data_IF_558705331598
#
_entry.id   IF_558705331598
#
_cell.length_a   1.000
_cell.length_b   1.000
_cell.length_c   1.000
_cell.angle_alpha   90.00
_cell.angle_beta   90.00
_cell.angle_gamma   90.00
#
_symmetry.space_group_name_H-M   'P 1'
#
loop_
_entity.id
_entity.type
_entity.pdbx_description
1 polymer ?
#
# COMPACT_ATOMS: atom_id res chain seq x y z
N UNK A 1 6.49 1.65 14.39
CA UNK A 1 7.47 2.83 14.21
C UNK A 1 8.02 2.56 12.61
N UNK A 2 7.63 3.52 12.10
CA UNK A 2 7.81 4.31 10.27
C UNK A 2 8.71 5.27 10.39
N UNK A 3 10.03 4.77 9.81
CA UNK A 3 11.02 5.86 9.06
C UNK A 3 10.62 6.50 7.47
N UNK A 4 10.98 7.54 7.36
CA UNK A 4 10.81 7.82 5.91
C UNK A 4 12.59 8.30 5.62
N UNK A 5 12.87 7.71 4.79
CA UNK A 5 14.61 7.83 4.40
C UNK A 5 15.17 8.91 3.69
N UNK A 6 13.75 9.57 2.96
CA UNK A 6 14.25 10.35 2.07
C UNK A 6 13.88 12.20 2.71
N UNK A 7 12.99 11.82 3.98
CA UNK A 7 12.48 13.30 4.51
C UNK A 7 13.31 13.15 6.18
N UNK A 8 13.65 11.88 6.71
CA UNK A 8 13.70 11.78 7.92
C UNK A 8 12.38 11.88 9.30
N UNK A 9 11.13 11.86 8.33
CA UNK A 9 10.24 11.54 9.77
C UNK A 9 10.23 10.32 10.05
N UNK A 10 9.76 10.21 11.35
CA UNK A 10 9.13 9.08 12.12
C UNK A 10 8.27 9.20 12.88
N UNK A 11 7.43 8.14 12.80
CA UNK A 11 5.67 8.14 13.12
C UNK A 11 5.28 6.73 13.26
N UNK A 12 4.17 6.51 13.29
CA UNK A 12 3.42 5.24 13.93
C UNK A 12 3.20 5.18 12.34
N UNK A 13 2.20 3.77 11.74
CA UNK A 13 1.70 3.56 10.66
C UNK A 13 0.06 4.36 10.61
N UNK A 14 -0.45 4.53 11.52
CA UNK A 14 -1.47 5.68 12.02
C UNK A 14 -1.70 6.81 11.16
N UNK A 15 -0.13 6.90 11.39
CA UNK A 15 -0.27 9.08 11.07
C UNK A 15 0.43 8.98 8.94
N UNK A 16 1.05 7.82 8.82
CA UNK A 16 0.75 7.60 6.90
C UNK A 16 -0.25 8.55 6.34
N UNK A 17 -0.43 9.01 5.27
CA UNK A 17 -1.13 9.44 4.43
C UNK A 17 -1.12 7.95 3.79
N UNK A 18 -2.92 7.94 3.01
CA UNK A 18 -2.77 6.69 2.65
C UNK A 18 -3.26 7.22 1.03
N UNK A 19 -3.48 6.42 -0.19
CA UNK A 19 -4.05 6.71 -1.59
C UNK A 19 -4.22 4.87 -2.11
N UNK A 20 -4.74 5.33 -3.15
CA UNK A 20 -5.29 4.05 -4.27
C UNK A 20 -3.33 3.48 -4.51
N UNK A 21 -3.27 2.53 -4.84
CA UNK A 21 -1.99 1.66 -5.20
C UNK A 21 -2.22 1.28 -7.21
N UNK A 22 -1.30 1.25 -7.49
CA UNK A 22 -1.69 0.76 -8.95
C UNK A 22 -1.62 -1.06 -8.75
N UNK A 23 -2.07 -1.91 -9.33
CA UNK A 23 -2.08 -3.20 -9.29
C UNK A 23 -1.06 -3.59 -10.46
N UNK A 24 -0.23 -4.51 -9.51
CA UNK A 24 0.95 -5.25 -9.83
C UNK A 24 0.64 -5.91 -10.80
N UNK A 25 1.59 -6.99 -11.58
CA UNK A 25 1.43 -8.19 -13.03
C UNK A 25 0.47 -9.23 -11.98
N UNK A 26 1.00 -9.95 -10.91
CA UNK A 26 0.25 -10.86 -10.69
C UNK A 26 -0.67 -10.60 -9.62
N UNK A 27 -1.51 -9.26 -9.42
CA UNK A 27 -2.87 -9.10 -9.14
C UNK A 27 -3.48 -9.14 -10.21
N UNK A 28 -3.03 -8.68 -11.53
CA UNK A 28 -3.51 -8.46 -13.09
C UNK A 28 -3.83 -9.88 -13.27
N UNK A 29 -2.92 -10.99 -12.91
CA UNK A 29 -3.09 -12.46 -13.53
C UNK A 29 -4.16 -12.94 -12.40
N UNK A 30 -4.14 -12.75 -11.07
CA UNK A 30 -4.84 -13.26 -10.19
C UNK A 30 -6.40 -12.64 -10.47
N UNK A 31 -6.76 -11.52 -10.34
CA UNK A 31 -8.18 -11.00 -11.10
C UNK A 31 -8.41 -11.45 -12.40
N UNK A 32 -7.55 -12.10 -13.24
CA UNK A 32 -7.87 -12.41 -14.59
C UNK A 32 -8.82 -14.27 -14.44
N UNK A 33 -7.97 -14.90 -13.17
CA UNK A 33 -8.43 -16.49 -13.00
C UNK A 33 -9.67 -16.23 -11.71
N UNK A 34 -9.50 -15.22 -11.09
CA UNK A 34 -10.75 -15.29 -10.08
C UNK A 34 -11.73 -14.42 -9.85
N UNK A 35 -12.92 -14.31 -9.57
CA UNK A 35 -13.97 -12.96 -9.47
C UNK A 35 -13.66 -12.14 -7.97
N UNK A 36 -12.39 -12.56 -7.49
CA UNK A 36 -11.81 -11.79 -6.46
C UNK A 36 -11.96 -9.44 -6.41
N UNK A 37 -12.09 -8.97 -5.55
CA UNK A 37 -11.95 -8.26 -5.86
C UNK A 37 -10.40 -7.25 -5.68
N UNK A 38 -9.94 -7.20 -6.35
CA UNK A 38 -8.19 -6.97 -6.18
C UNK A 38 -7.86 -5.23 -6.21
N UNK A 39 -7.25 -4.89 -4.73
CA UNK A 39 -7.24 -3.61 -5.31
C UNK A 39 -5.99 -3.51 -4.16
N UNK A 40 -4.90 -2.13 -4.45
CA UNK A 40 -3.64 -2.18 -3.47
C UNK A 40 -3.64 -0.41 -2.50
N UNK A 41 -3.36 -0.54 -1.52
CA UNK A 41 -3.53 0.84 -1.07
C UNK A 41 -1.49 1.06 -0.90
N UNK A 42 -1.52 2.75 -1.22
CA UNK A 42 -0.01 2.43 -0.65
C UNK A 42 -0.12 4.04 0.76
N UNK A 43 0.79 3.55 1.04
CA UNK A 43 1.06 4.38 2.84
C UNK A 43 2.15 5.34 2.36
N UNK A 44 1.76 6.56 2.40
CA UNK A 44 3.23 7.89 2.14
C UNK A 44 3.42 8.12 3.58
N UNK A 45 4.87 9.03 3.19
CA UNK A 45 5.27 9.71 4.10
C UNK A 45 4.25 11.30 4.00
N UNK A 46 3.66 11.54 5.21
CA UNK A 46 2.77 12.50 5.46
C UNK A 46 3.26 14.06 4.81
N UNK A 47 4.86 13.75 5.07
CA UNK A 47 5.70 15.22 4.78
C UNK A 47 6.39 14.93 3.79
N UNK A 48 6.72 14.22 2.68
CA UNK A 48 7.39 14.09 1.16
C UNK A 48 6.69 13.54 0.63
N UNK A 49 5.19 12.40 0.83
CA UNK A 49 4.70 12.12 0.01
C UNK A 49 5.56 10.75 -0.78
N UNK A 50 6.48 10.26 -0.19
CA UNK A 50 7.17 8.75 -0.11
C UNK A 50 6.57 7.79 0.14
N UNK A 51 6.92 6.64 -1.19
CA UNK A 51 5.96 5.99 -0.62
C UNK A 51 6.56 5.21 0.02
N UNK A 52 6.45 4.31 1.64
CA UNK A 52 6.44 3.84 2.52
C UNK A 52 6.68 2.66 2.68
N UNK A 53 5.44 2.07 2.55
CA UNK A 53 4.58 0.58 2.17
C UNK A 53 3.86 0.70 1.41
N UNK A 54 3.13 -1.04 1.30
CA UNK A 54 1.71 -0.72 0.63
C UNK A 54 0.91 -2.18 0.84
N UNK A 55 -0.40 -1.93 1.01
CA UNK A 55 -1.14 -3.31 1.06
C UNK A 55 -1.86 -3.81 0.24
N UNK A 56 -1.55 -4.64 -0.12
CA UNK A 56 -2.66 -5.58 -1.19
C UNK A 56 -3.91 -6.07 -0.41
N UNK A 57 -5.03 -5.95 -1.00
CA UNK A 57 -6.20 -6.34 -0.43
C UNK A 57 -6.73 -6.91 -1.78
N UNK A 58 -7.49 -8.43 -1.12
CA UNK A 58 -8.20 -9.31 -2.31
C UNK A 58 -9.66 -9.75 -1.21
N UNK A 59 -10.51 -9.56 -1.51
CA UNK A 59 -11.98 -9.75 -1.55
C UNK A 59 -11.79 -8.76 0.31
N UNK A 60 -11.76 -7.95 0.43
CA UNK A 60 -11.38 -7.29 1.62
C UNK A 60 -10.52 -7.46 2.38
N UNK A 61 -9.57 -9.03 2.23
CA UNK A 61 -8.83 -9.01 2.94
C UNK A 61 -7.43 -8.62 2.80
N UNK A 62 -6.50 -8.06 3.93
CA UNK A 62 -5.35 -7.32 3.63
C UNK A 62 -4.17 -8.26 3.69
N UNK A 63 -3.53 -8.70 2.60
CA UNK A 63 -2.03 -8.90 2.73
C UNK A 63 -0.93 -7.91 2.75
N UNK A 64 -0.44 -7.58 3.79
CA UNK A 64 0.86 -6.99 4.26
C UNK A 64 2.66 -7.40 3.84
N UNK A 65 3.40 -7.15 2.68
CA UNK A 65 4.11 -8.22 2.68
C UNK A 65 5.39 -6.97 3.49
#
# INVERSE_FOLDING_TARGET
MTNCYKCGWEGEENEMSERPGNLLFYDILLKDKTTAEISRKEYLCPKCGDVLSSKRLIDGIVFSR
#
